data_IF_514880020067
#
_entry.id   IF_514880020067
#
_cell.length_a   1.000
_cell.length_b   1.000
_cell.length_c   1.000
_cell.angle_alpha   90.00
_cell.angle_beta   90.00
_cell.angle_gamma   90.00
#
_symmetry.space_group_name_H-M   'P 1'
#
loop_
_entity.id
_entity.type
_entity.pdbx_description
1 polymer ?
#
# COMPACT_ATOMS: atom_id res chain seq x y z
N UNK A 1 -12.46 -49.77 35.07
CA UNK A 1 -10.99 -49.57 35.23
C UNK A 1 -10.33 -49.94 34.36
N UNK A 2 -10.35 -51.33 33.58
CA UNK A 2 -9.67 -51.49 32.43
C UNK A 2 -9.70 -50.33 31.44
N UNK A 3 -11.23 -50.22 31.07
CA UNK A 3 -11.03 -49.17 30.29
C UNK A 3 -10.88 -47.47 30.12
N UNK A 4 -10.60 -47.12 31.57
CA UNK A 4 -10.46 -45.78 31.77
C UNK A 4 -8.80 -45.95 31.36
N UNK A 5 -8.34 -46.69 32.02
CA UNK A 5 -6.73 -46.94 31.87
C UNK A 5 -6.16 -46.83 30.24
N UNK A 6 -7.31 -47.45 29.12
CA UNK A 6 -7.14 -47.78 27.98
C UNK A 6 -7.25 -45.95 27.32
N UNK A 7 -8.45 -45.11 27.94
CA UNK A 7 -8.76 -44.01 27.52
C UNK A 7 -7.46 -42.93 27.81
N UNK A 8 -6.56 -43.46 29.06
CA UNK A 8 -5.96 -42.29 29.29
C UNK A 8 -4.43 -42.72 28.88
N UNK A 9 -4.35 -44.21 28.51
CA UNK A 9 -3.57 -44.15 27.79
C UNK A 9 -3.45 -43.78 26.14
N UNK A 10 -4.59 -44.08 25.44
CA UNK A 10 -4.64 -43.30 24.35
C UNK A 10 -4.58 -41.68 24.02
N UNK A 11 -5.11 -41.24 25.01
CA UNK A 11 -5.11 -39.03 25.44
C UNK A 11 -3.67 -38.98 25.62
N UNK A 12 -2.78 -39.68 26.56
CA UNK A 12 -1.35 -39.69 26.22
C UNK A 12 -0.58 -40.29 25.06
N UNK A 13 -0.80 -40.85 25.04
CA UNK A 13 -0.35 -41.43 23.28
C UNK A 13 -0.68 -40.48 22.46
N UNK A 14 -1.78 -39.63 22.24
CA UNK A 14 -2.05 -38.81 21.30
C UNK A 14 -1.14 -37.50 21.80
N UNK A 15 -1.25 -36.80 22.93
CA UNK A 15 -0.45 -36.22 23.74
C UNK A 15 1.41 -36.46 22.97
N UNK A 16 1.88 -37.43 23.72
CA UNK A 16 2.97 -37.71 23.06
C UNK A 16 3.45 -37.08 21.42
N UNK A 17 2.36 -37.72 20.93
CA UNK A 17 2.98 -37.79 19.19
C UNK A 17 2.47 -36.71 19.02
N UNK A 18 1.63 -35.66 19.35
CA UNK A 18 0.78 -34.47 19.01
C UNK A 18 2.33 -33.68 19.98
N UNK A 19 2.90 -33.71 20.72
CA UNK A 19 4.62 -33.07 21.20
C UNK A 19 5.71 -33.55 20.16
N UNK A 20 5.45 -34.85 20.03
CA UNK A 20 6.96 -35.38 19.11
C UNK A 20 6.68 -34.77 17.69
N UNK A 21 5.81 -34.38 17.60
CA UNK A 21 5.58 -33.65 16.27
C UNK A 21 5.55 -32.24 15.95
N UNK A 22 6.07 -31.50 17.45
CA UNK A 22 6.27 -29.75 17.40
C UNK A 22 7.61 -30.22 17.37
N UNK A 23 8.37 -31.13 17.79
CA UNK A 23 9.63 -30.66 17.80
C UNK A 23 10.78 -30.64 16.47
N UNK A 24 9.87 -30.65 15.44
CA UNK A 24 10.66 -30.61 13.85
C UNK A 24 11.19 -29.63 13.73
N UNK A 25 11.74 -28.80 14.45
CA UNK A 25 12.13 -27.34 13.60
C UNK A 25 13.26 -27.73 13.16
N UNK A 26 13.08 -27.07 11.78
CA UNK A 26 14.66 -26.78 10.88
C UNK A 26 15.17 -25.79 11.09
N UNK A 27 16.50 -25.47 11.29
CA UNK A 27 17.26 -24.69 11.51
C UNK A 27 18.44 -24.71 10.13
N UNK A 28 17.94 -23.46 9.44
CA UNK A 28 19.23 -23.28 8.19
C UNK A 28 19.66 -22.00 8.25
N UNK A 29 20.91 -21.91 8.51
CA UNK A 29 21.93 -20.32 8.26
C UNK A 29 22.35 -20.30 7.21
N UNK A 30 22.87 -18.94 6.81
CA UNK A 30 23.47 -18.72 5.92
C UNK A 30 24.17 -17.62 6.14
N UNK A 31 25.21 -17.35 5.63
CA UNK A 31 26.39 -16.11 5.65
C UNK A 31 26.32 -15.91 3.98
N UNK A 32 26.38 -14.27 4.19
CA UNK A 32 26.56 -13.48 2.60
C UNK A 32 27.20 -12.45 3.58
N UNK A 33 28.28 -12.70 2.73
CA UNK A 33 29.44 -11.02 2.71
C UNK A 33 29.02 -9.88 1.62
N UNK A 34 29.53 -8.86 2.53
CA UNK A 34 29.38 -7.69 1.95
C UNK A 34 30.41 -6.57 2.82
N UNK A 35 31.67 -6.32 1.97
CA UNK A 35 32.74 -5.62 2.58
C UNK A 35 33.03 -6.17 3.67
N UNK A 36 33.52 -5.42 4.49
CA UNK A 36 33.72 -5.76 5.67
C UNK A 36 32.70 -6.34 6.26
N UNK A 37 31.56 -6.86 6.39
CA UNK A 37 30.42 -7.51 7.51
C UNK A 37 30.06 -8.87 6.51
N UNK A 38 29.89 -9.70 7.72
CA UNK A 38 29.04 -11.06 7.17
C UNK A 38 27.49 -10.81 7.84
N UNK A 39 26.08 -11.16 6.84
CA UNK A 39 25.21 -10.83 7.59
C UNK A 39 24.68 -12.69 7.39
N UNK A 40 24.65 -12.59 8.36
CA UNK A 40 24.01 -14.47 8.79
C UNK A 40 22.36 -14.17 9.37
N UNK A 41 21.71 -15.45 8.47
CA UNK A 41 20.49 -15.30 8.26
C UNK A 41 19.95 -16.72 8.18
N UNK A 42 19.26 -16.36 9.40
CA UNK A 42 18.98 -17.81 10.72
C UNK A 42 17.12 -18.05 9.93
N UNK A 43 16.84 -19.15 9.35
CA UNK A 43 15.66 -19.55 8.73
C UNK A 43 15.17 -20.22 10.35
N UNK A 44 14.06 -20.54 10.53
CA UNK A 44 13.26 -21.13 12.14
C UNK A 44 11.85 -21.50 11.18
N UNK A 45 11.83 -22.82 10.67
CA UNK A 45 10.75 -23.43 10.45
C UNK A 45 9.92 -24.41 11.47
N UNK A 46 8.62 -23.97 12.15
CA UNK A 46 8.15 -25.00 13.14
C UNK A 46 6.62 -24.68 12.79
N UNK A 47 5.68 -25.49 13.55
CA UNK A 47 4.11 -25.69 13.36
C UNK A 47 3.76 -24.92 14.44
N UNK A 48 2.62 -23.92 14.68
CA UNK A 48 2.07 -23.87 15.22
C UNK A 48 0.08 -24.16 14.78
N UNK A 49 -0.45 -24.02 16.46
CA UNK A 49 -2.15 -24.42 16.13
C UNK A 49 -2.39 -23.14 15.78
N UNK A 50 -3.03 -22.99 15.22
CA UNK A 50 -3.65 -21.54 14.28
C UNK A 50 -5.45 -21.67 14.88
N UNK A 51 -6.03 -20.73 15.84
CA UNK A 51 -7.39 -20.78 16.36
C UNK A 51 -7.96 -20.86 15.35
N UNK A 52 -7.85 -19.67 14.14
CA UNK A 52 -8.96 -19.03 12.98
C UNK A 52 -9.60 -20.06 12.22
N UNK A 53 -8.16 -21.03 12.01
CA UNK A 53 -8.22 -22.20 11.00
C UNK A 53 -8.82 -23.58 11.41
N UNK A 54 -8.59 -23.42 13.20
CA UNK A 54 -8.63 -24.76 13.59
C UNK A 54 -7.90 -26.07 13.56
N UNK A 55 -5.87 -25.71 12.91
CA UNK A 55 -5.83 -26.40 12.49
C UNK A 55 -4.56 -26.31 12.29
N UNK A 56 -3.19 -26.93 12.53
CA UNK A 56 -1.52 -26.77 12.55
C UNK A 56 -1.45 -26.26 11.48
N UNK A 57 -0.73 -25.11 11.23
CA UNK A 57 -0.15 -24.42 10.67
C UNK A 57 1.90 -24.59 10.70
N UNK A 58 2.36 -24.43 9.54
CA UNK A 58 3.68 -24.44 9.49
C UNK A 58 3.47 -22.84 9.75
N UNK A 59 4.75 -22.59 10.15
CA UNK A 59 5.54 -21.09 9.77
C UNK A 59 6.99 -21.07 9.82
N UNK A 60 7.86 -19.90 9.27
CA UNK A 60 8.87 -20.07 8.99
C UNK A 60 9.10 -18.41 9.73
N UNK A 61 9.98 -18.06 10.42
CA UNK A 61 10.45 -17.04 10.86
C UNK A 61 12.07 -16.56 10.25
N UNK A 62 12.60 -15.72 9.20
CA UNK A 62 14.01 -15.50 9.26
C UNK A 62 14.51 -14.30 10.07
N UNK A 63 15.68 -14.25 11.11
CA UNK A 63 16.28 -13.47 11.66
C UNK A 63 17.27 -13.61 11.44
N UNK A 64 17.95 -12.28 11.54
CA UNK A 64 19.36 -11.75 10.80
C UNK A 64 20.43 -10.83 11.89
N UNK A 65 21.89 -11.43 11.95
CA UNK A 65 22.42 -10.45 12.49
C UNK A 65 23.92 -10.24 11.60
N UNK A 66 24.24 -9.20 12.20
CA UNK A 66 25.27 -8.47 11.42
C UNK A 66 26.61 -9.07 12.51
N UNK A 67 27.93 -9.26 11.08
CA UNK A 67 29.13 -9.74 12.26
C UNK A 67 30.42 -8.69 11.56
N UNK A 68 31.34 -8.61 12.34
CA UNK A 68 32.43 -7.91 12.39
C UNK A 68 33.62 -8.67 12.12
N UNK A 69 34.25 -9.10 11.91
CA UNK A 69 35.79 -10.09 11.99
C UNK A 69 35.44 -11.45 12.78
N UNK A 70 33.83 -11.68 12.48
CA UNK A 70 33.42 -12.98 13.21
C UNK A 70 32.77 -12.47 14.68
N UNK A 71 32.80 -11.38 15.07
CA UNK A 71 31.81 -10.55 16.16
C UNK A 71 30.75 -10.34 15.75
N UNK A 72 29.82 -10.37 16.74
CA UNK A 72 28.15 -9.67 16.28
C UNK A 72 27.91 -8.32 16.51
N UNK A 73 27.79 -7.30 15.62
CA UNK A 73 27.98 -6.25 15.86
C UNK A 73 26.83 -5.99 16.94
N UNK A 74 26.84 -5.22 18.12
CA UNK A 74 25.82 -4.91 18.91
C UNK A 74 25.26 -3.61 18.40
N UNK A 75 23.60 -4.22 18.63
CA UNK A 75 22.65 -2.83 18.19
C UNK A 75 22.15 -2.08 19.98
N UNK A 76 21.26 -1.16 19.53
CA UNK A 76 20.62 -0.70 20.79
C UNK A 76 19.10 -1.75 20.81
N UNK A 77 18.84 -1.64 22.33
CA UNK A 77 18.29 -3.18 23.26
C UNK A 77 16.75 -2.55 22.60
N UNK A 78 15.82 -1.24 21.97
CA UNK A 78 14.99 -1.15 21.61
C UNK A 78 14.87 -1.61 19.94
N UNK A 79 15.05 -2.54 19.58
CA UNK A 79 14.58 -3.21 17.97
C UNK A 79 13.12 -3.02 17.50
N UNK A 80 12.38 -3.03 19.15
CA UNK A 80 11.03 -3.12 18.74
C UNK A 80 10.57 -3.60 20.23
N UNK A 81 9.22 -2.94 19.92
CA UNK A 81 8.23 -2.87 21.64
C UNK A 81 7.00 -3.94 21.49
N UNK A 82 6.83 -3.89 20.57
CA UNK A 82 5.26 -4.60 20.34
C UNK A 82 5.65 -5.85 20.36
N UNK A 83 6.45 -6.69 19.65
CA UNK A 83 5.76 -7.77 18.82
C UNK A 83 6.83 -9.21 19.30
N UNK A 84 7.33 -8.65 20.39
CA UNK A 84 8.29 -9.67 21.41
C UNK A 84 9.22 -10.26 20.38
N UNK A 85 9.83 -9.76 19.37
CA UNK A 85 11.01 -10.59 18.30
C UNK A 85 12.39 -9.39 18.55
N UNK A 86 13.62 -10.26 19.56
CA UNK A 86 14.26 -9.21 19.66
C UNK A 86 15.50 -9.77 18.77
N UNK A 87 14.96 -9.63 17.40
CA UNK A 87 15.93 -9.72 16.34
C UNK A 87 15.81 -8.94 15.06
N UNK A 88 16.70 -8.75 14.03
CA UNK A 88 16.87 -7.93 13.11
C UNK A 88 15.57 -8.32 12.06
N UNK A 89 14.99 -8.09 11.49
CA UNK A 89 14.05 -8.32 10.58
C UNK A 89 14.55 -8.49 8.87
N UNK A 90 15.30 -7.61 8.87
CA UNK A 90 15.91 -6.93 7.36
C UNK A 90 16.99 -6.69 7.51
N UNK A 91 18.31 -6.96 6.29
CA UNK A 91 19.04 -6.05 6.39
C UNK A 91 19.44 -5.59 4.95
N UNK A 92 19.50 -4.49 4.34
CA UNK A 92 19.87 -4.19 3.22
C UNK A 92 21.18 -3.42 3.48
N UNK A 93 21.82 -3.82 1.20
CA UNK A 93 22.80 -3.13 1.35
C UNK A 93 22.30 -1.45 1.10
N UNK A 94 23.52 -0.84 1.00
CA UNK A 94 23.25 0.62 0.55
C UNK A 94 24.23 0.82 -0.37
N UNK A 95 24.61 0.55 -1.61
CA UNK A 95 25.59 0.58 -2.43
C UNK A 95 26.14 2.10 -2.85
N UNK A 96 24.93 2.69 -3.30
CA UNK A 96 25.53 4.11 -3.47
C UNK A 96 26.50 5.17 -1.76
N UNK A 97 26.34 4.40 -1.26
CA UNK A 97 26.56 4.92 0.07
C UNK A 97 28.86 5.05 -0.44
N UNK A 98 29.15 6.29 0.60
CA UNK A 98 30.75 6.10 0.39
C UNK A 98 31.35 4.87 0.84
N UNK A 99 31.09 3.86 1.24
CA UNK A 99 32.01 2.87 1.77
C UNK A 99 31.25 1.76 2.43
N UNK A 100 31.23 0.52 1.92
CA UNK A 100 29.94 -0.79 2.48
C UNK A 100 29.55 -0.25 4.07
N UNK A 101 28.08 0.16 3.58
CA UNK A 101 27.59 0.68 4.78
C UNK A 101 25.64 -0.53 4.59
N UNK A 102 25.34 -0.63 5.48
CA UNK A 102 23.94 -1.51 5.70
C UNK A 102 22.57 -0.42 6.15
N UNK A 103 21.73 -0.84 5.98
CA UNK A 103 20.09 -0.47 6.85
C UNK A 103 20.12 -1.68 7.21
N UNK A 104 19.49 -1.70 8.58
CA UNK A 104 19.24 -2.43 9.28
C UNK A 104 17.82 -2.82 10.25
N UNK A 105 17.35 -3.37 10.68
CA UNK A 105 16.17 -3.27 11.72
C UNK A 105 15.33 -3.73 11.56
N UNK A 106 13.78 -3.18 12.04
CA UNK A 106 12.28 -3.63 12.39
C UNK A 106 11.89 -2.54 11.88
N UNK A 107 10.99 -2.22 13.59
CA UNK A 107 10.49 -1.34 13.21
C UNK A 107 11.28 0.09 13.64
N UNK A 108 12.13 0.11 14.70
CA UNK A 108 13.73 1.06 14.78
C UNK A 108 14.47 0.08 13.55
N UNK A 109 15.01 1.23 12.56
CA UNK A 109 15.96 1.45 11.36
C UNK A 109 17.19 1.95 11.90
N UNK A 110 18.36 0.95 11.52
CA UNK A 110 19.81 1.84 11.82
C UNK A 110 20.74 1.42 10.74
N UNK A 111 21.91 2.86 10.32
CA UNK A 111 22.40 2.29 9.60
C UNK A 111 23.76 2.24 10.31
N UNK A 112 24.33 0.59 9.23
CA UNK A 112 25.78 -0.27 9.98
C UNK A 112 26.89 0.64 8.94
N UNK A 113 28.03 0.72 9.50
CA UNK A 113 29.20 1.01 9.09
C UNK A 113 30.43 1.26 9.57
N UNK A 114 31.61 1.21 9.08
CA UNK A 114 32.74 1.62 9.54
C UNK A 114 33.26 2.51 9.54
N UNK A 115 33.94 3.49 10.77
CA UNK A 115 34.74 4.44 11.08
C UNK A 115 35.45 3.64 11.50
N UNK A 116 36.66 4.45 11.07
CA UNK A 116 38.60 4.16 11.34
C UNK A 116 38.32 2.52 11.78
N UNK A 117 37.68 1.73 11.19
CA UNK A 117 37.93 -0.01 11.27
C UNK A 117 36.76 -0.05 12.27
N UNK A 118 35.58 0.40 13.29
CA UNK A 118 34.78 -0.20 14.54
C UNK A 118 33.59 -0.14 13.61
N UNK A 119 33.10 -0.83 13.71
CA UNK A 119 31.21 -0.82 13.71
C UNK A 119 30.72 0.22 13.99
N UNK A 120 29.95 0.90 13.60
CA UNK A 120 29.33 2.44 14.03
C UNK A 120 27.86 1.55 14.03
N UNK A 121 26.52 1.79 14.95
CA UNK A 121 25.46 1.69 14.81
C UNK A 121 24.62 2.52 14.77
N UNK A 122 24.19 3.85 14.24
CA UNK A 122 23.45 5.03 14.31
C UNK A 122 22.11 5.21 13.92
N UNK A 123 21.42 5.29 14.54
CA UNK A 123 19.65 5.24 15.11
C UNK A 123 19.55 6.32 13.56
N UNK A 124 18.42 5.81 12.40
CA UNK A 124 17.75 6.25 11.79
C UNK A 124 16.36 6.96 11.83
N UNK A 125 15.91 6.12 12.39
CA UNK A 125 14.35 5.90 13.12
C UNK A 125 13.96 5.08 13.99
N UNK A 126 13.77 5.32 15.13
CA UNK A 126 13.53 5.33 15.96
C UNK A 126 11.99 4.69 16.40
N UNK A 127 10.78 3.78 16.62
CA UNK A 127 9.29 3.78 16.59
C UNK A 127 8.87 2.77 16.97
N UNK A 128 7.94 2.70 18.10
CA UNK A 128 7.60 1.82 19.08
C UNK A 128 6.12 1.01 18.57
N UNK A 129 5.16 1.39 17.61
CA UNK A 129 4.03 1.07 17.50
C UNK A 129 4.10 0.73 16.03
N UNK A 130 4.47 1.43 15.13
CA UNK A 130 4.50 1.06 13.34
C UNK A 130 5.50 0.25 12.83
N UNK A 131 5.31 -0.13 11.68
CA UNK A 131 6.21 -0.69 10.93
C UNK A 131 7.10 -0.07 10.24
N UNK A 132 8.09 0.28 10.26
CA UNK A 132 9.31 1.28 9.40
C UNK A 132 9.13 0.95 8.09
N UNK A 133 9.04 1.92 7.07
CA UNK A 133 9.44 1.87 5.31
C UNK A 133 9.80 2.52 5.38
N UNK A 134 10.51 2.39 3.62
CA UNK A 134 11.64 2.80 2.73
C UNK A 134 10.97 2.93 1.56
N UNK A 135 11.60 3.97 0.84
CA UNK A 135 11.35 4.66 -0.68
C UNK A 135 12.15 5.64 -0.87
N UNK A 136 12.81 5.45 -1.98
CA UNK A 136 13.59 6.28 -2.54
C UNK A 136 12.86 7.11 -3.52
N UNK A 137 13.44 8.91 -2.54
CA UNK A 137 12.47 10.00 -3.04
C UNK A 137 12.57 10.14 -4.72
N UNK A 138 14.33 10.27 -5.00
CA UNK A 138 14.85 10.60 -6.01
C UNK A 138 15.37 9.73 -7.01
N UNK A 139 14.55 8.96 -7.29
CA UNK A 139 14.64 7.10 -7.91
C UNK A 139 14.75 7.45 -9.62
N UNK A 140 13.66 7.11 -10.80
CA UNK A 140 13.72 7.47 -11.82
C UNK A 140 13.02 8.33 -12.27
N UNK A 141 13.48 9.21 -13.23
CA UNK A 141 13.32 10.61 -13.57
C UNK A 141 13.23 11.55 -12.36
N UNK A 142 14.20 11.47 -11.28
CA UNK A 142 14.34 12.40 -9.93
C UNK A 142 12.61 12.33 -9.12
N UNK A 143 12.10 11.08 -9.50
CA UNK A 143 10.55 11.33 -9.03
C UNK A 143 10.95 9.95 -7.76
N UNK A 144 9.94 9.50 -6.50
CA UNK A 144 9.85 8.67 -5.60
C UNK A 144 9.62 7.23 -6.42
N UNK A 145 10.10 6.34 -5.53
CA UNK A 145 9.91 5.01 -5.83
C UNK A 145 8.87 4.52 -5.34
N UNK A 146 9.20 2.82 -5.57
CA UNK A 146 8.58 2.03 -4.61
C UNK A 146 8.54 2.56 -3.37
N UNK A 147 7.08 2.60 -2.44
CA UNK A 147 7.37 2.19 -1.31
C UNK A 147 7.23 1.09 -0.38
N UNK A 148 8.02 0.56 0.64
CA UNK A 148 7.85 -0.52 0.76
C UNK A 148 8.28 -0.26 2.14
N UNK A 149 7.18 -1.66 3.25
CA UNK A 149 7.58 -1.70 4.24
C UNK A 149 8.09 -3.14 4.77
N UNK A 150 9.08 -2.34 5.79
CA UNK A 150 9.77 -3.68 6.76
C UNK A 150 9.24 -4.61 7.18
N UNK A 151 8.80 -5.90 6.45
CA UNK A 151 8.36 -6.90 7.08
C UNK A 151 9.70 -7.93 7.50
N UNK A 152 9.29 -8.51 8.20
CA UNK A 152 10.19 -10.08 8.60
C UNK A 152 9.59 -10.64 7.52
N UNK A 153 10.65 -11.83 6.34
CA UNK A 153 10.57 -12.60 5.30
C UNK A 153 10.10 -14.21 5.95
N UNK A 154 9.45 -14.79 5.44
CA UNK A 154 8.50 -16.51 5.99
C UNK A 154 9.42 -17.27 4.73
N UNK A 155 9.78 -17.06 3.57
CA UNK A 155 10.57 -17.70 2.33
C UNK A 155 11.95 -17.70 2.24
N UNK A 156 12.35 -18.99 2.24
CA UNK A 156 13.55 -19.97 2.03
C UNK A 156 14.50 -19.79 0.99
N UNK A 157 13.79 -19.39 -0.26
CA UNK A 157 14.58 -19.63 -1.54
C UNK A 157 15.38 -19.16 -2.17
N UNK A 158 16.01 -17.89 -1.25
CA UNK A 158 16.85 -16.61 -1.43
C UNK A 158 17.79 -16.11 -0.59
N UNK A 159 17.50 -17.39 0.25
CA UNK A 159 18.94 -16.28 2.03
C UNK A 159 20.16 -16.32 1.58
N UNK A 160 20.58 -16.83 0.79
CA UNK A 160 21.99 -16.00 0.03
C UNK A 160 22.12 -15.15 -0.89
N UNK A 161 21.17 -14.14 -0.78
CA UNK A 161 21.27 -13.00 -1.25
C UNK A 161 20.81 -12.29 -0.87
N UNK A 162 21.56 -10.96 -0.42
CA UNK A 162 21.56 -9.98 0.51
C UNK A 162 20.17 -9.17 -0.38
N UNK A 163 19.77 -8.44 0.05
CA UNK A 163 18.46 -7.42 -0.09
C UNK A 163 19.27 -6.00 -0.28
N UNK A 164 19.09 -5.11 -1.23
CA UNK A 164 19.17 -4.27 -2.20
C UNK A 164 18.58 -2.70 -1.96
N UNK A 165 19.04 -1.50 -1.55
CA UNK A 165 18.19 -0.58 -1.56
C UNK A 165 18.93 0.49 -2.34
N UNK A 166 18.66 0.23 -3.83
CA UNK A 166 19.54 1.25 -4.58
C UNK A 166 18.18 1.92 -5.68
N UNK A 167 18.90 2.97 -6.56
CA UNK A 167 17.88 3.47 -7.51
C UNK A 167 17.70 5.01 -7.06
N UNK A 168 18.27 5.39 -5.87
CA UNK A 168 18.13 6.64 -5.53
C UNK A 168 19.16 7.15 -4.71
N UNK A 169 19.56 8.35 -4.31
CA UNK A 169 19.89 9.08 -3.01
C UNK A 169 19.55 9.30 -1.99
N UNK A 170 18.35 10.17 -2.12
CA UNK A 170 17.52 10.27 -0.91
C UNK A 170 16.55 8.98 -0.60
N UNK A 171 16.75 8.62 0.69
CA UNK A 171 15.81 7.46 1.08
C UNK A 171 14.96 8.00 2.24
N UNK A 172 14.23 7.97 1.84
CA UNK A 172 12.93 8.46 3.28
C UNK A 172 12.72 7.31 4.13
N UNK A 173 12.49 7.22 5.36
CA UNK A 173 12.74 6.42 5.90
C UNK A 173 11.21 6.87 7.10
N UNK A 174 10.31 5.49 7.43
CA UNK A 174 9.14 5.86 8.33
C UNK A 174 8.11 7.36 7.51
N UNK A 175 8.94 7.50 6.44
CA UNK A 175 8.10 9.07 6.16
C UNK A 175 8.09 9.94 7.03
N UNK A 176 9.05 10.35 8.07
CA UNK A 176 9.65 10.96 8.87
C UNK A 176 11.10 11.22 9.27
N UNK A 177 12.13 10.29 8.04
CA UNK A 177 13.02 10.99 8.36
C UNK A 177 13.76 10.88 6.72
N UNK A 178 14.34 11.84 6.09
CA UNK A 178 15.62 11.87 5.13
C UNK A 178 17.29 11.22 5.20
N UNK A 179 17.25 9.94 4.69
CA UNK A 179 18.56 9.46 4.76
C UNK A 179 19.39 10.01 2.90
N UNK A 180 20.43 10.95 3.02
CA UNK A 180 20.88 10.99 2.33
C UNK A 180 22.43 9.58 2.17
N UNK A 181 21.70 9.31 1.41
CA UNK A 181 22.86 7.93 1.50
C UNK A 181 24.04 7.98 0.90
N UNK A 182 24.65 8.87 0.08
CA UNK A 182 26.18 9.53 -0.50
C UNK A 182 26.68 10.27 0.78
N UNK A 183 26.10 10.66 1.76
CA UNK A 183 26.99 11.70 3.04
C UNK A 183 26.29 10.76 4.07
N UNK A 184 25.49 10.01 4.35
CA UNK A 184 24.94 8.92 5.61
C UNK A 184 24.18 10.02 6.54
N UNK A 185 24.23 11.40 5.90
CA UNK A 185 23.31 12.38 6.61
C UNK A 185 22.10 12.03 6.94
N UNK A 186 21.41 12.29 7.66
CA UNK A 186 20.24 11.93 8.38
C UNK A 186 19.35 13.19 9.08
N UNK A 187 18.07 13.05 8.14
CA UNK A 187 17.51 13.98 8.62
C UNK A 187 16.02 14.13 8.88
N UNK A 188 15.56 14.05 9.71
CA UNK A 188 14.30 13.65 10.59
C UNK A 188 13.44 15.17 10.47
N UNK A 189 12.06 14.50 10.00
CA UNK A 189 11.00 15.90 9.43
C UNK A 189 9.70 15.30 10.08
N UNK A 190 9.05 16.13 10.59
CA UNK A 190 7.56 16.33 10.67
C UNK A 190 7.74 15.15 11.57
N UNK A 191 8.31 14.97 13.13
CA UNK A 191 8.48 13.57 13.41
C UNK A 191 7.36 13.55 14.74
N UNK A 192 6.52 14.18 15.24
CA UNK A 192 4.94 14.33 15.71
C UNK A 192 4.03 13.47 14.63
N UNK A 193 3.90 13.27 13.39
CA UNK A 193 3.32 13.32 12.37
C UNK A 193 1.75 14.29 12.53
N UNK A 194 2.23 16.06 12.36
CA UNK A 194 1.42 16.87 12.78
C UNK A 194 1.03 17.62 11.41
N UNK A 195 -0.66 17.19 11.55
CA UNK A 195 -1.13 17.97 10.83
C UNK A 195 -0.91 19.28 9.86
N UNK A 196 -0.83 19.71 8.36
CA UNK A 196 -0.38 20.45 7.92
C UNK A 196 -1.85 21.03 7.30
N UNK A 197 -1.85 22.35 7.98
CA UNK A 197 -3.44 23.33 7.63
C UNK A 197 -4.34 22.16 8.03
N UNK A 198 -4.62 21.73 9.04
CA UNK A 198 -5.56 20.67 9.49
C UNK A 198 -5.70 19.19 8.16
N UNK A 199 -4.70 19.03 7.52
CA UNK A 199 -4.73 18.13 6.85
C UNK A 199 -3.61 17.05 7.40
N UNK A 200 -4.24 15.68 7.84
CA UNK A 200 -3.17 14.71 8.56
C UNK A 200 -3.02 13.92 6.87
N UNK A 201 -1.96 12.70 6.97
CA UNK A 201 -1.18 12.00 6.37
C UNK A 201 -1.80 10.29 5.68
N UNK A 202 -3.06 10.24 5.21
CA UNK A 202 -3.98 8.84 5.16
C UNK A 202 -2.78 7.63 4.70
N UNK A 203 -3.58 6.87 4.72
CA UNK A 203 -3.45 5.70 3.52
C UNK A 203 -4.10 6.04 2.48
N UNK A 204 -3.27 6.09 0.96
CA UNK A 204 -2.27 4.68 0.70
C UNK A 204 -1.11 5.87 1.42
N UNK A 205 -0.16 4.86 2.29
CA UNK A 205 1.42 5.64 2.36
C UNK A 205 2.20 5.35 1.33
N UNK A 206 3.39 7.04 1.83
CA UNK A 206 4.44 6.93 0.64
C UNK A 206 4.59 8.56 0.31
N UNK A 207 5.07 8.90 -0.35
CA UNK A 207 5.64 10.43 -1.30
C UNK A 207 4.75 10.08 -2.52
N UNK A 208 4.22 11.11 -2.92
CA UNK A 208 3.78 10.76 -4.36
C UNK A 208 4.56 11.24 -5.61
N UNK A 209 5.39 12.36 -5.12
CA UNK A 209 6.21 13.32 -6.05
C UNK A 209 7.35 13.96 -4.95
N UNK A 210 8.61 14.38 -6.22
CA UNK A 210 9.40 14.76 -5.24
C UNK A 210 9.90 16.05 -5.99
N UNK A 211 10.14 17.55 -5.49
CA UNK A 211 10.24 18.78 -5.86
C UNK A 211 11.82 18.79 -6.66
N UNK A 212 11.72 19.43 -8.19
CA UNK A 212 12.86 19.54 -8.66
C UNK A 212 13.92 19.95 -8.21
N UNK A 213 13.79 21.10 -7.17
CA UNK A 213 14.94 21.21 -6.22
C UNK A 213 15.32 20.24 -5.11
N UNK A 214 14.89 19.28 -5.01
CA UNK A 214 15.24 18.02 -3.91
C UNK A 214 14.69 18.88 -2.77
N UNK A 215 14.04 19.39 -2.38
CA UNK A 215 13.90 19.94 -1.05
C UNK A 215 12.07 19.77 -0.37
N UNK A 216 11.49 19.26 -1.61
CA UNK A 216 10.34 19.05 -0.75
C UNK A 216 9.13 17.99 -1.32
N UNK A 217 9.06 17.15 -0.42
CA UNK A 217 7.99 15.96 -0.83
C UNK A 217 6.70 16.42 -0.36
N UNK A 218 6.14 15.50 -1.59
CA UNK A 218 4.41 15.59 -1.78
C UNK A 218 4.04 14.61 -1.24
N UNK A 219 2.81 14.55 0.01
CA UNK A 219 1.69 13.49 0.53
C UNK A 219 0.58 13.40 -0.22
N UNK A 220 -0.31 12.83 0.15
CA UNK A 220 -1.76 13.23 0.55
C UNK A 220 -2.04 13.47 1.67
N UNK A 221 -3.05 14.08 1.42
CA UNK A 221 -3.72 14.76 2.26
C UNK A 221 -5.18 14.50 2.70
N UNK A 222 -5.17 14.34 3.96
CA UNK A 222 -7.29 14.21 4.04
C UNK A 222 -7.50 15.23 5.49
N UNK A 223 -8.55 15.76 5.34
CA UNK A 223 -8.80 16.83 6.33
C UNK A 223 -9.65 16.24 7.65
N UNK A 224 -9.27 16.82 8.78
CA UNK A 224 -9.24 16.49 10.21
C UNK A 224 -11.18 16.74 10.27
N UNK A 225 -11.82 16.05 9.52
CA UNK A 225 -13.52 16.62 10.02
C UNK A 225 -13.94 16.51 11.33
N UNK A 226 -13.39 15.49 11.92
CA UNK A 226 -13.67 15.24 13.36
C UNK A 226 -13.55 16.43 14.48
N UNK A 227 -13.20 17.23 14.08
CA UNK A 227 -12.12 18.23 15.17
C UNK A 227 -12.95 19.84 14.35
N UNK A 228 -13.84 19.61 13.32
CA UNK A 228 -13.93 21.05 12.50
C UNK A 228 -15.69 21.17 12.43
N UNK A 229 -15.97 22.20 13.01
CA UNK A 229 -17.76 22.22 12.82
C UNK A 229 -18.20 22.68 11.19
N UNK A 230 -19.44 21.61 10.72
CA UNK A 230 -19.75 21.99 10.13
C UNK A 230 -19.73 22.86 8.62
N UNK A 231 -20.23 24.41 9.08
CA UNK A 231 -20.04 25.47 8.64
C UNK A 231 -18.76 26.04 8.45
N UNK A 232 -17.60 25.40 8.59
CA UNK A 232 -16.39 25.21 8.32
C UNK A 232 -15.32 24.45 7.83
N UNK A 233 -16.08 23.35 7.31
CA UNK A 233 -15.34 22.13 6.46
C UNK A 233 -14.99 22.90 5.48
N UNK A 234 -13.44 22.72 4.77
CA UNK A 234 -13.00 23.20 3.30
C UNK A 234 -14.10 22.30 2.16
N UNK A 235 -14.25 23.02 1.31
CA UNK A 235 -14.65 22.39 -0.12
C UNK A 235 -14.47 21.36 -0.56
N UNK A 236 -13.18 20.96 -0.15
CA UNK A 236 -12.75 19.22 -0.46
C UNK A 236 -11.95 18.92 1.05
N UNK A 237 -12.14 17.61 1.25
CA UNK A 237 -11.88 16.97 2.24
C UNK A 237 -10.49 16.75 1.60
N UNK A 238 -9.92 16.43 0.71
CA UNK A 238 -8.82 15.93 0.30
C UNK A 238 -7.43 17.76 -0.11
N UNK A 239 -6.18 17.02 0.08
CA UNK A 239 -5.05 17.88 -0.30
C UNK A 239 -4.13 17.14 -0.98
N UNK A 240 -3.06 18.09 -1.53
CA UNK A 240 -1.72 17.63 -1.51
C UNK A 240 -1.11 18.55 -0.67
N UNK A 241 -0.36 17.73 0.22
CA UNK A 241 1.20 18.16 1.71
C UNK A 241 2.13 18.42 1.04
N UNK A 242 2.73 19.52 0.66
CA UNK A 242 3.92 19.98 0.60
C UNK A 242 4.93 20.37 1.44
N UNK A 243 5.72 19.07 1.73
CA UNK A 243 6.26 19.57 2.80
C UNK A 243 8.04 19.73 3.04
N UNK A 244 8.83 20.85 2.90
CA UNK A 244 10.20 20.96 3.13
C UNK A 244 10.90 20.71 4.03
N UNK A 245 11.74 19.17 3.96
CA UNK A 245 12.28 18.39 5.02
C UNK A 245 13.49 18.92 5.30
N UNK A 246 13.67 20.28 4.81
CA UNK A 246 14.97 20.95 5.41
C UNK A 246 14.74 21.91 6.25
N UNK A 247 13.55 22.46 6.29
CA UNK A 247 12.82 23.60 7.02
C UNK A 247 12.15 23.12 8.10
N UNK A 248 11.45 21.68 7.77
CA UNK A 248 10.39 21.17 8.96
C UNK A 248 9.13 22.07 8.80
N UNK A 249 8.93 22.26 7.82
CA UNK A 249 7.48 23.02 7.59
C UNK A 249 6.72 22.51 5.83
N UNK A 250 5.16 22.62 6.20
CA UNK A 250 4.97 22.53 5.08
C UNK A 250 3.57 23.05 4.46
N UNK A 251 2.68 23.03 3.31
CA UNK A 251 1.50 23.89 3.11
C UNK A 251 0.58 22.83 2.48
N UNK A 252 -0.28 22.85 2.52
CA UNK A 252 -1.55 22.25 1.42
C UNK A 252 -1.96 22.62 0.41
N UNK A 253 -1.79 22.25 -0.72
CA UNK A 253 -1.90 22.83 -1.95
C UNK A 253 -3.26 21.62 -2.14
N UNK A 254 -4.99 23.08 -2.12
CA UNK A 254 -6.23 22.53 -1.97
C UNK A 254 -7.11 22.50 -3.37
N UNK A 255 -8.03 21.28 -3.68
CA UNK A 255 -8.28 21.18 -5.10
C UNK A 255 -9.49 20.84 -4.84
N UNK A 256 -10.49 20.69 -5.76
CA UNK A 256 -12.04 19.96 -5.90
C UNK A 256 -11.89 18.71 -6.22
N UNK A 257 -12.27 17.30 -5.83
CA UNK A 257 -12.16 16.29 -6.11
C UNK A 257 -12.52 15.86 -7.65
N UNK A 258 -13.95 16.45 -7.65
CA UNK A 258 -14.59 16.65 -8.70
C UNK A 258 -14.15 17.12 -9.99
N UNK A 259 -13.24 18.35 -10.17
CA UNK A 259 -12.54 18.77 -11.08
C UNK A 259 -11.52 18.29 -11.42
N UNK A 260 -10.57 17.15 -10.60
CA UNK A 260 -9.91 16.57 -10.72
C UNK A 260 -9.92 14.88 -11.09
N UNK A 261 -11.05 14.70 -10.97
CA UNK A 261 -11.98 12.97 -11.05
C UNK A 261 -11.07 12.28 -10.23
N UNK A 262 -10.98 12.95 -9.01
CA UNK A 262 -10.59 12.05 -7.75
C UNK A 262 -11.98 11.83 -7.40
N UNK A 263 -11.93 10.04 -7.12
CA UNK A 263 -12.98 9.57 -6.63
C UNK A 263 -12.73 8.87 -5.32
N UNK A 264 -11.47 8.72 -4.79
CA UNK A 264 -10.85 8.37 -3.58
C UNK A 264 -8.87 8.89 -3.41
N UNK A 265 -8.81 9.09 -1.98
CA UNK A 265 -7.16 9.25 -2.16
C UNK A 265 -6.66 8.21 -2.66
N UNK A 266 -6.74 6.92 -3.25
CA UNK A 266 -5.96 5.89 -3.65
C UNK A 266 -5.79 6.48 -5.04
N UNK A 267 -6.69 7.14 -5.88
CA UNK A 267 -6.50 7.59 -7.19
C UNK A 267 -5.47 8.68 -7.53
N UNK A 268 -4.83 9.16 -6.43
CA UNK A 268 -3.48 10.01 -6.06
C UNK A 268 -2.28 9.12 -6.74
N UNK A 269 -2.54 8.77 -7.90
CA UNK A 269 -1.37 8.12 -8.36
C UNK A 269 -0.47 9.03 -8.92
N UNK A 270 1.05 8.64 -9.20
CA UNK A 270 1.99 9.50 -9.73
C UNK A 270 1.76 10.25 -11.24
N UNK A 271 0.90 9.15 -11.54
CA UNK A 271 -0.02 9.69 -12.87
C UNK A 271 -1.01 10.78 -13.47
N UNK A 272 -1.73 10.69 -12.05
CA UNK A 272 -2.75 11.45 -11.66
C UNK A 272 -2.26 12.93 -11.12
N UNK A 273 -0.94 12.63 -10.42
CA UNK A 273 -0.15 13.79 -10.26
C UNK A 273 0.56 14.80 -11.70
N UNK A 274 1.00 13.82 -11.79
CA UNK A 274 1.67 15.14 -13.47
C UNK A 274 0.74 15.69 -14.23
N UNK A 275 -0.53 14.83 -14.39
CA UNK A 275 -1.64 14.89 -14.83
C UNK A 275 -2.14 16.60 -14.65
N UNK A 276 -2.35 16.50 -13.18
CA UNK A 276 -2.87 17.85 -12.82
C UNK A 276 -2.23 18.79 -12.24
N UNK A 277 -0.76 18.33 -11.78
CA UNK A 277 -0.08 19.39 -11.05
C UNK A 277 1.39 19.99 -11.88
N UNK A 278 1.92 21.02 -11.37
CA UNK A 278 3.17 21.53 -12.08
C UNK A 278 4.26 22.38 -10.68
N UNK A 279 5.44 22.04 -10.96
CA UNK A 279 5.91 23.00 -10.31
C UNK A 279 6.30 24.14 -11.21
N UNK A 280 6.70 25.55 -10.13
CA UNK A 280 6.81 26.60 -10.37
C UNK A 280 7.93 27.32 -9.45
N UNK A 281 8.84 27.09 -10.57
CA UNK A 281 10.15 27.77 -10.28
C UNK A 281 10.13 29.26 -9.51
N UNK A 282 10.36 29.00 -7.96
CA UNK A 282 10.53 30.55 -7.34
C UNK A 282 11.71 30.54 -7.12
N UNK A 283 12.24 32.00 -5.95
CA UNK A 283 13.53 32.06 -6.04
C UNK A 283 14.08 31.45 -4.58
N UNK A 284 12.93 30.80 -3.97
CA UNK A 284 13.19 30.35 -2.82
C UNK A 284 12.93 29.16 -2.44
N UNK A 285 13.30 28.29 -3.68
CA UNK A 285 12.00 26.82 -3.89
C UNK A 285 11.00 26.69 -4.60
N UNK A 286 10.88 25.59 -5.45
CA UNK A 286 9.71 25.42 -5.98
C UNK A 286 8.57 25.11 -5.15
N UNK A 287 7.56 25.72 -6.14
CA UNK A 287 6.23 25.88 -5.65
C UNK A 287 5.36 24.54 -6.65
N UNK A 288 4.42 23.78 -5.68
CA UNK A 288 3.85 23.18 -6.37
C UNK A 288 2.14 23.77 -6.81
N UNK A 289 1.95 23.61 -8.01
CA UNK A 289 0.76 24.70 -8.28
C UNK A 289 -0.99 23.16 -8.79
N UNK A 290 -1.56 24.11 -9.31
CA UNK A 290 -2.75 23.08 -10.33
C UNK A 290 -2.01 23.78 -11.30
N UNK A 291 -1.87 22.49 -12.46
CA UNK A 291 -1.82 22.90 -13.87
C UNK A 291 -3.33 23.53 -14.39
N UNK A 292 -2.64 24.46 -15.22
CA UNK A 292 -3.77 24.94 -16.14
C UNK A 292 -4.13 24.56 -17.43
N UNK A 293 -5.19 23.44 -17.60
CA UNK A 293 -5.44 22.29 -18.52
C UNK A 293 -6.34 23.53 -19.49
N UNK A 294 -6.22 22.73 -20.56
CA UNK A 294 -7.09 23.71 -21.36
C UNK A 294 -8.42 22.79 -21.74
N UNK A 295 -8.64 21.67 -21.48
CA UNK A 295 -9.37 20.79 -21.51
C UNK A 295 -9.54 20.18 -19.83
N UNK A 296 -10.73 20.13 -19.83
CA UNK A 296 -10.76 19.28 -18.25
C UNK A 296 -11.09 17.82 -19.16
N UNK A 297 -10.18 16.50 -17.94
CA UNK A 297 -10.54 15.24 -19.24
C UNK A 297 -11.61 14.36 -18.78
N UNK A 298 -12.16 14.20 -19.78
CA UNK A 298 -13.26 12.60 -19.41
C UNK A 298 -13.19 12.11 -18.66
N UNK A 299 -14.47 11.95 -18.08
CA UNK A 299 -14.87 11.36 -16.69
C UNK A 299 -14.25 9.74 -17.23
N UNK A 300 -13.74 9.19 -16.49
CA UNK A 300 -13.49 7.45 -16.45
C UNK A 300 -14.52 6.57 -15.48
N UNK A 301 -14.45 5.78 -15.28
CA UNK A 301 -14.66 4.15 -14.29
C UNK A 301 -13.19 4.03 -13.61
N UNK A 302 -13.68 3.27 -12.64
CA UNK A 302 -12.38 2.46 -11.67
C UNK A 302 -12.92 1.22 -11.84
N UNK A 303 -12.20 0.19 -12.38
CA UNK A 303 -11.72 -1.04 -12.10
C UNK A 303 -11.29 -1.57 -10.91
N UNK A 304 -11.96 -2.41 -10.01
CA UNK A 304 -11.27 -3.37 -9.10
C UNK A 304 -10.72 -4.55 -9.53
N UNK A 305 -10.00 -5.23 -9.52
CA UNK A 305 -9.42 -6.21 -10.42
C UNK A 305 -9.27 -7.77 -9.36
N UNK A 306 -9.32 -6.81 -7.84
CA UNK A 306 -10.04 -8.23 -6.52
C UNK A 306 -10.78 -8.89 -6.93
N UNK A 307 -11.72 -7.97 -6.69
CA UNK A 307 -13.39 -7.54 -6.46
C UNK A 307 -14.06 -7.69 -7.87
N UNK A 308 -13.77 -7.84 -8.99
CA UNK A 308 -13.73 -7.99 -10.49
C UNK A 308 -15.42 -6.61 -10.56
N UNK A 309 -15.10 -5.33 -9.74
CA UNK A 309 -15.89 -4.91 -9.79
C UNK A 309 -15.74 -3.15 -10.03
N UNK A 310 -16.77 -2.80 -10.93
CA UNK A 310 -16.62 -1.88 -12.08
C UNK A 310 -17.69 -0.66 -11.30
N UNK A 311 -17.23 0.66 -11.54
CA UNK A 311 -17.96 1.78 -10.31
C UNK A 311 -17.91 2.74 -11.62
N UNK A 312 -18.46 3.73 -11.98
CA UNK A 312 -18.56 5.07 -12.35
C UNK A 312 -19.27 5.85 -11.25
N UNK A 313 -18.58 7.18 -11.08
CA UNK A 313 -18.83 8.50 -9.92
C UNK A 313 -17.99 9.47 -11.08
N UNK A 314 -18.66 10.59 -10.18
CA UNK A 314 -20.16 10.80 -10.11
C UNK A 314 -21.08 10.49 -10.67
N UNK A 315 -22.13 9.95 -11.17
CA UNK A 315 -23.02 10.34 -12.20
C UNK A 315 -24.53 10.63 -11.65
N UNK A 316 -25.20 10.90 -13.10
CA UNK A 316 -26.65 11.42 -13.06
C UNK A 316 -27.58 10.13 -13.15
N UNK A 317 -28.86 9.72 -12.67
CA UNK A 317 -29.99 8.81 -13.22
C UNK A 317 -29.60 8.48 -14.04
N UNK A 318 -29.61 9.25 -15.55
CA UNK A 318 -29.49 8.96 -16.78
C UNK A 318 -28.42 7.83 -17.05
N UNK A 319 -27.27 7.84 -16.34
CA UNK A 319 -26.32 6.84 -16.53
C UNK A 319 -26.99 5.22 -16.55
N UNK A 320 -27.75 4.66 -15.81
CA UNK A 320 -28.00 3.81 -16.06
C UNK A 320 -28.84 3.18 -16.93
N UNK A 321 -29.67 4.02 -17.63
CA UNK A 321 -30.50 3.75 -19.05
C UNK A 321 -29.48 3.79 -20.19
N UNK A 322 -28.35 4.83 -20.20
CA UNK A 322 -27.12 4.78 -21.03
C UNK A 322 -26.13 3.39 -21.02
N UNK A 323 -25.94 2.91 -19.89
CA UNK A 323 -25.40 1.85 -19.39
C UNK A 323 -26.08 0.51 -19.58
N UNK A 324 -27.24 0.62 -19.66
CA UNK A 324 -28.70 -0.71 -20.03
C UNK A 324 -28.08 -0.63 -21.34
N UNK A 325 -28.40 0.40 -22.46
CA UNK A 325 -28.29 0.75 -23.84
C UNK A 325 -27.27 0.22 -23.96
N UNK A 326 -25.76 0.31 -23.69
CA UNK A 326 -24.53 -0.47 -23.89
C UNK A 326 -24.38 -1.28 -23.85
N UNK A 327 -24.99 -2.17 -22.71
CA UNK A 327 -24.93 -3.62 -22.76
C UNK A 327 -25.87 -4.34 -23.42
N UNK A 328 -27.20 -3.86 -24.08
CA UNK A 328 -27.83 -3.97 -25.52
C UNK A 328 -27.17 -4.39 -26.38
N UNK A 329 -26.48 -3.18 -26.76
CA UNK A 329 -25.53 -3.07 -28.06
C UNK A 329 -24.45 -4.03 -27.92
N UNK A 330 -23.69 -3.72 -26.90
CA UNK A 330 -22.12 -5.06 -26.80
C UNK A 330 -21.85 -6.14 -26.60
N UNK A 331 -23.51 -6.49 -25.92
CA UNK A 331 -23.60 -7.87 -25.40
C UNK A 331 -25.05 -8.66 -25.51
N UNK A 332 -25.46 -7.80 -26.41
CA UNK A 332 -27.36 -8.46 -26.90
C UNK A 332 -27.91 -8.63 -25.24
N UNK A 333 -27.88 -7.78 -24.33
CA UNK A 333 -28.11 -7.90 -23.03
C UNK A 333 -29.74 -7.09 -23.23
N UNK A 334 -31.05 -7.05 -23.37
CA UNK A 334 -32.39 -6.70 -23.55
C UNK A 334 -32.88 -6.37 -22.16
N UNK A 335 -33.67 -5.67 -22.15
CA UNK A 335 -34.61 -6.23 -20.57
C UNK A 335 -35.12 -7.34 -20.44
N UNK A 336 -35.25 -8.36 -21.05
CA UNK A 336 -35.68 -9.72 -21.07
C UNK A 336 -34.66 -10.18 -20.12
N UNK A 337 -33.20 -10.14 -20.63
CA UNK A 337 -32.95 -10.84 -19.65
C UNK A 337 -32.09 -9.89 -17.84
N UNK A 338 -33.09 -8.77 -18.01
CA UNK A 338 -33.31 -8.48 -16.52
C UNK A 338 -34.15 -9.62 -15.81
N UNK A 339 -33.57 -9.95 -14.45
CA UNK A 339 -34.27 -11.37 -14.23
C UNK A 339 -34.91 -10.95 -12.48
N UNK A 340 -34.14 -9.62 -12.01
CA UNK A 340 -34.71 -8.60 -10.76
C UNK A 340 -34.51 -7.47 -10.94
N UNK A 341 -35.34 -6.73 -10.39
CA UNK A 341 -34.80 -5.01 -10.59
C UNK A 341 -35.60 -4.75 -8.98
N UNK A 342 -35.19 -4.61 -7.77
CA UNK A 342 -35.51 -4.38 -6.77
C UNK A 342 -34.77 -2.80 -5.84
N UNK A 343 -35.49 -1.82 -5.55
CA UNK A 343 -35.22 -0.72 -5.21
C UNK A 343 -35.29 -0.87 -3.60
N UNK A 344 -34.00 -1.02 -2.98
CA UNK A 344 -33.55 -0.90 -1.41
C UNK A 344 -33.00 0.57 -0.69
N UNK A 345 -33.40 0.83 0.48
CA UNK A 345 -33.15 2.03 0.90
C UNK A 345 -31.63 2.42 0.90
N UNK A 346 -31.01 1.64 1.43
CA UNK A 346 -29.06 1.39 1.38
C UNK A 346 -28.65 1.33 0.15
N UNK A 347 -28.87 0.73 -0.66
CA UNK A 347 -28.44 -0.17 -2.10
C UNK A 347 -28.80 0.38 -2.98
N UNK A 348 -29.67 1.27 -2.99
CA UNK A 348 -30.47 2.35 -4.45
C UNK A 348 -31.29 1.52 -5.54
N UNK A 349 -31.22 1.19 -6.59
CA UNK A 349 -31.93 0.63 -7.42
C UNK A 349 -30.50 -0.75 -7.88
N UNK A 350 -31.44 -1.83 -7.70
CA UNK A 350 -30.34 -3.16 -8.32
C UNK A 350 -30.92 -4.07 -9.17
N UNK A 351 -30.60 -4.29 -10.74
CA UNK A 351 -30.82 -5.00 -11.58
C UNK A 351 -29.76 -6.23 -11.62
N UNK A 352 -30.52 -7.18 -11.62
CA UNK A 352 -30.08 -8.53 -11.90
C UNK A 352 -30.11 -9.45 -13.44
N UNK A 353 -28.95 -9.19 -14.11
CA UNK A 353 -29.11 -9.41 -14.94
C UNK A 353 -28.49 -11.00 -15.67
N UNK A 354 -29.47 -11.42 -16.21
CA UNK A 354 -28.98 -13.43 -16.47
C UNK A 354 -28.54 -13.60 -18.06
N UNK A 355 -27.73 -14.16 -18.19
CA UNK A 355 -27.48 -14.33 -19.21
C UNK A 355 -26.41 -16.00 -19.30
N UNK A 356 -27.23 -16.94 -20.05
CA UNK A 356 -27.35 -18.71 -19.73
C UNK A 356 -27.11 -18.45 -18.16
N UNK A 357 -26.77 -19.46 -17.79
CA UNK A 357 -26.23 -19.16 -15.97
C UNK A 357 -25.61 -18.57 -15.10
N UNK A 358 -24.95 -17.50 -16.21
CA UNK A 358 -24.00 -16.14 -15.44
C UNK A 358 -25.09 -15.31 -15.29
N UNK A 359 -24.84 -14.71 -13.91
CA UNK A 359 -25.85 -13.46 -13.27
C UNK A 359 -24.76 -12.28 -13.09
N UNK A 360 -25.50 -11.21 -13.14
CA UNK A 360 -24.04 -9.88 -13.14
C UNK A 360 -25.53 -9.06 -12.30
N UNK A 361 -24.68 -8.37 -11.39
CA UNK A 361 -25.32 -6.84 -10.66
C UNK A 361 -25.02 -5.79 -11.55
N UNK A 362 -26.34 -4.69 -11.66
CA UNK A 362 -26.07 -3.17 -12.05
C UNK A 362 -26.53 -2.41 -10.85
N UNK A 363 -26.27 -1.69 -10.41
CA UNK A 363 -26.41 -0.92 -8.90
C UNK A 363 -26.33 0.63 -9.30
N UNK A 364 -27.37 1.37 -9.21
CA UNK A 364 -27.52 2.67 -9.37
C UNK A 364 -28.07 3.24 -7.36
N UNK A 365 -27.01 4.01 -7.20
CA UNK A 365 -27.04 4.91 -6.17
C UNK A 365 -27.30 6.44 -6.14
N UNK A 366 -28.49 6.68 -6.24
CA UNK A 366 -28.64 8.42 -6.71
C UNK A 366 -28.22 9.33 -5.57
N UNK A 367 -28.33 8.60 -4.21
CA UNK A 367 -27.78 9.52 -3.04
C UNK A 367 -25.96 9.77 -3.47
N UNK A 368 -25.33 8.60 -3.53
CA UNK A 368 -24.20 8.32 -3.61
C UNK A 368 -23.53 8.94 -5.05
N UNK A 369 -24.41 9.31 -6.06
CA UNK A 369 -24.33 9.65 -7.18
C UNK A 369 -22.91 8.43 -8.31
N UNK A 370 -23.82 7.36 -7.97
CA UNK A 370 -22.70 5.95 -8.36
C UNK A 370 -23.46 4.95 -9.07
N UNK A 371 -23.04 4.75 -9.66
CA UNK A 371 -23.03 3.28 -10.75
C UNK A 371 -22.34 2.45 -10.59
N UNK A 372 -22.65 0.99 -10.13
CA UNK A 372 -21.87 -0.09 -10.37
C UNK A 372 -22.06 -1.03 -11.02
N UNK A 373 -20.98 -1.86 -11.25
CA UNK A 373 -21.62 -3.18 -12.03
C UNK A 373 -20.12 -4.42 -12.00
N UNK A 374 -21.02 -5.59 -11.78
CA UNK A 374 -20.11 -6.78 -11.15
C UNK A 374 -20.72 -8.26 -11.38
N UNK A 375 -19.88 -9.09 -11.35
CA UNK A 375 -20.63 -9.96 -11.58
C UNK A 375 -21.29 -10.27 -9.98
N UNK A 376 -22.57 -11.11 -10.24
CA UNK A 376 -23.71 -11.33 -9.20
C UNK A 376 -22.96 -11.94 -7.61
N UNK A 377 -23.39 -11.34 -6.78
CA UNK A 377 -22.44 -10.83 -5.31
C UNK A 377 -22.58 -12.24 -4.74
N UNK A 378 -23.85 -12.90 -5.04
CA UNK A 378 -24.16 -14.65 -4.34
C UNK A 378 -24.06 -15.97 -5.18
N UNK A 379 -23.20 -15.50 -6.96
CA UNK A 379 -22.94 -16.42 -7.43
C UNK A 379 -22.00 -17.42 -6.30
N UNK A 380 -22.28 -18.73 -6.53
CA UNK A 380 -21.36 -20.13 -5.97
C UNK A 380 -19.89 -20.07 -6.13
N UNK A 381 -19.20 -19.48 -7.29
CA UNK A 381 -18.07 -19.60 -7.79
C UNK A 381 -17.66 -18.34 -8.45
N UNK A 382 -16.65 -17.97 -8.07
CA UNK A 382 -15.39 -16.93 -8.98
C UNK A 382 -14.80 -17.33 -9.81
N UNK A 383 -15.80 -17.29 -10.76
CA UNK A 383 -15.10 -18.40 -12.82
C UNK A 383 -14.10 -17.52 -13.40
N UNK A 384 -13.38 -17.81 -13.84
CA UNK A 384 -12.51 -17.01 -14.69
C UNK A 384 -13.11 -16.47 -16.00
N UNK A 385 -14.55 -17.02 -16.37
CA UNK A 385 -15.71 -16.57 -17.12
C UNK A 385 -16.40 -15.52 -17.01
N UNK A 386 -16.99 -15.37 -15.15
CA UNK A 386 -17.15 -14.17 -14.90
C UNK A 386 -16.42 -12.79 -15.12
N UNK A 387 -14.81 -13.16 -14.78
CA UNK A 387 -13.71 -11.73 -14.97
C UNK A 387 -13.25 -12.05 -16.41
N UNK A 388 -13.77 -12.74 -17.56
CA UNK A 388 -13.10 -12.66 -18.59
C UNK A 388 -14.86 -11.19 -18.92
N UNK A 389 -16.05 -12.06 -18.46
CA UNK A 389 -17.08 -10.70 -19.40
C UNK A 389 -16.91 -9.87 -18.90
N UNK A 390 -16.69 -9.07 -17.43
CA UNK A 390 -16.58 -8.07 -16.09
C UNK A 390 -16.11 -7.15 -17.23
N UNK A 391 -14.13 -8.23 -17.24
CA UNK A 391 -13.20 -6.97 -17.90
C UNK A 391 -13.45 -6.76 -19.25
N UNK A 392 -14.17 -7.15 -20.07
CA UNK A 392 -14.59 -7.16 -21.82
C UNK A 392 -15.45 -6.03 -21.73
N UNK A 393 -16.78 -6.06 -20.85
CA UNK A 393 -17.53 -5.17 -20.76
C UNK A 393 -16.81 -3.31 -20.44
N UNK A 394 -16.39 -3.48 -18.97
CA UNK A 394 -15.28 -2.66 -18.48
C UNK A 394 -14.12 -2.44 -19.66
N UNK A 395 -13.47 -2.90 -20.37
CA UNK A 395 -12.66 -2.05 -21.25
C UNK A 395 -13.32 -1.36 -22.25
N UNK A 396 -14.43 -1.96 -22.98
CA UNK A 396 -15.75 -1.70 -24.52
C UNK A 396 -15.95 -0.23 -23.40
N UNK A 397 -16.51 -0.20 -22.85
CA UNK A 397 -17.40 0.99 -22.13
C UNK A 397 -16.36 2.48 -21.76
N UNK A 398 -15.28 1.58 -21.07
CA UNK A 398 -13.94 2.84 -20.95
C UNK A 398 -13.47 3.30 -22.12
N UNK A 399 -13.56 2.76 -23.55
CA UNK A 399 -13.26 2.93 -24.33
C UNK A 399 -14.34 4.02 -25.27
N UNK A 400 -15.26 3.60 -24.42
CA UNK A 400 -16.26 4.70 -24.90
C UNK A 400 -16.43 6.21 -24.14
N UNK A 401 -16.52 6.16 -23.15
CA UNK A 401 -15.55 7.48 -22.51
C UNK A 401 -14.45 7.85 -22.43
N UNK A 402 -13.51 7.65 -22.90
CA UNK A 402 -12.30 7.86 -23.80
C UNK A 402 -12.39 8.78 -25.11
N UNK A 403 -13.52 8.44 -25.85
CA UNK A 403 -13.83 9.06 -26.85
C UNK A 403 -14.68 10.10 -26.35
N UNK A 404 -15.24 10.81 -25.41
CA UNK A 404 -16.17 10.98 -24.68
C UNK A 404 -18.02 11.22 -24.84
N UNK A 405 -17.71 9.82 -24.94
CA UNK A 405 -19.25 9.36 -25.02
C UNK A 405 -19.52 9.48 -23.64
N UNK A 406 -21.03 9.53 -23.41
CA UNK A 406 -21.63 9.29 -22.05
C UNK A 406 -20.88 10.46 -21.16
N UNK A 407 -20.32 11.22 -21.17
CA UNK A 407 -20.17 12.58 -20.52
C UNK A 407 -21.33 13.31 -20.30
N UNK A 408 -22.42 13.62 -20.89
CA UNK A 408 -23.58 14.17 -20.09
C UNK A 408 -24.14 13.65 -19.21
N UNK A 409 -23.97 12.06 -18.88
CA UNK A 409 -24.00 11.68 -17.60
C UNK A 409 -23.66 11.46 -16.57
N UNK A 410 -22.44 12.30 -16.83
CA UNK A 410 -21.57 12.20 -15.18
C UNK A 410 -22.16 13.62 -14.56
N UNK A 411 -22.37 13.76 -13.00
CA UNK A 411 -22.26 14.96 -12.22
C UNK A 411 -21.25 15.81 -12.59
N UNK A 412 -21.44 17.24 -12.38
CA UNK A 412 -20.65 18.11 -11.94
C UNK A 412 -19.95 18.28 -10.94
#
# INVERSE_FOLDING_TARGET
MKMILSITALIMLVLYLFMRNQDKKSHVEKDIAYGPFTIRVTAMTGKSFNMNYGKMVSYTNLAYSILHEGKPVEFPGELQTNTGLPFLWRVYALPGAPDPTLLAGSQSLYLVYLKNGVPVVEPVLEQHHDFASVQFLDSENGQPGQFTEVFSKSETDELEKLDTLAGGRLLMVGEHVVLDVETRAIRPFNAQNSAVENYSFPSPHGALAFSPDRRSIVFRGEFQSWNTPDDQLPESEHALIVYDFEKDSGYAVKFKDKELRLTNVGDMTPEWFAKFFEWEKMVNGDVLRLRKLDKAPYWSGRFDLRDYYYTLYPVKASMLPAFLDFLEREMGWTKANIVEDKFHEYTGRRLTIASGEQKYDVCLKEDEQSLTFSRYLYASENSPEYQKTVKKIVDSFEAELALGKHQEHFAE
#
